data_IF_349139345109
#
_entry.id   IF_349139345109
#
_cell.length_a   1.000
_cell.length_b   1.000
_cell.length_c   1.000
_cell.angle_alpha   90.00
_cell.angle_beta   90.00
_cell.angle_gamma   90.00
#
_symmetry.space_group_name_H-M   'P 1'
#
loop_
_entity.id
_entity.type
_entity.pdbx_description
1 polymer ?
#
# COMPACT_ATOMS: atom_id res chain seq x y z
N UNK A 1 24.05 -5.41 8.67
CA UNK A 1 23.13 -5.32 8.55
C UNK A 1 21.98 -5.44 8.76
N UNK A 2 21.48 -4.80 8.64
CA UNK A 2 20.64 -4.75 9.07
C UNK A 2 19.88 -5.30 8.75
N UNK A 3 19.45 -5.25 8.68
CA UNK A 3 18.57 -5.10 8.45
C UNK A 3 17.37 -4.82 8.62
N UNK A 4 17.33 -4.99 8.08
CA UNK A 4 16.74 -4.62 8.22
C UNK A 4 15.55 -4.65 7.93
N UNK A 5 15.10 -5.05 8.86
CA UNK A 5 13.47 -5.38 8.75
C UNK A 5 13.51 -3.95 8.30
N UNK A 6 13.22 -3.29 8.49
CA UNK A 6 12.44 -2.60 8.66
C UNK A 6 12.98 -2.00 7.36
N UNK A 7 11.94 -1.22 6.65
CA UNK A 7 12.17 -0.99 5.44
C UNK A 7 12.84 0.24 5.24
N UNK A 8 13.86 0.10 4.48
CA UNK A 8 14.46 0.77 3.63
C UNK A 8 13.90 1.68 2.77
N UNK A 9 13.44 2.22 2.96
CA UNK A 9 12.43 2.76 1.66
C UNK A 9 12.58 3.56 0.82
N UNK A 10 13.99 3.80 -0.49
CA UNK A 10 13.71 4.55 -1.25
C UNK A 10 12.66 5.90 -1.57
N UNK A 11 13.09 6.86 -1.94
CA UNK A 11 12.12 7.49 -2.69
C UNK A 11 11.04 6.61 -3.87
N UNK A 12 12.00 5.80 -5.05
CA UNK A 12 11.23 5.10 -5.71
C UNK A 12 10.30 3.83 -5.16
N UNK A 13 10.53 3.52 -4.05
CA UNK A 13 9.86 2.55 -3.54
C UNK A 13 8.67 3.52 -3.11
N UNK A 14 8.79 4.66 -2.14
CA UNK A 14 7.87 5.30 -1.70
C UNK A 14 6.96 5.70 -2.70
N UNK A 15 7.81 6.01 -3.59
CA UNK A 15 6.21 6.22 -5.04
C UNK A 15 5.61 5.33 -5.13
N UNK A 16 6.40 4.00 -5.51
CA UNK A 16 5.29 3.20 -5.66
C UNK A 16 4.13 2.79 -5.05
N UNK A 17 4.45 2.72 -3.88
CA UNK A 17 3.37 2.59 -2.31
C UNK A 17 2.19 3.64 -2.35
N UNK A 18 2.82 5.06 -3.29
CA UNK A 18 1.96 6.11 -2.98
C UNK A 18 0.63 5.71 -4.12
N UNK A 19 1.61 5.67 -5.16
CA UNK A 19 1.08 5.43 -6.77
C UNK A 19 -0.32 4.19 -6.03
N UNK A 20 0.13 2.83 -5.81
CA UNK A 20 -0.80 1.83 -5.57
C UNK A 20 -1.56 2.36 -4.49
N UNK A 21 -1.73 3.32 -3.76
CA UNK A 21 -2.60 3.60 -2.53
C UNK A 21 -3.70 4.78 -3.33
N UNK A 22 -3.21 5.26 -4.30
CA UNK A 22 -4.16 6.22 -5.15
C UNK A 22 -4.80 5.16 -6.30
N UNK A 23 -4.15 4.28 -6.78
CA UNK A 23 -5.39 3.69 -7.25
C UNK A 23 -6.51 2.76 -6.27
N UNK A 24 -5.92 2.59 -5.17
CA UNK A 24 -6.45 1.98 -4.30
C UNK A 24 -7.68 2.50 -3.76
N UNK A 25 -7.84 4.20 -3.05
CA UNK A 25 -8.36 5.31 -3.42
C UNK A 25 -9.82 5.41 -4.06
N UNK A 26 -9.45 5.12 -5.57
CA UNK A 26 -10.23 5.13 -6.51
C UNK A 26 -11.21 4.19 -6.83
N UNK A 27 -10.49 3.07 -6.35
CA UNK A 27 -10.99 1.94 -7.13
C UNK A 27 -12.78 1.59 -6.46
N UNK A 28 -13.45 0.95 -7.71
CA UNK A 28 -15.05 0.82 -6.91
C UNK A 28 -14.87 -0.31 -5.60
N UNK A 29 -15.15 -0.10 -4.64
CA UNK A 29 -15.54 -0.94 -3.54
C UNK A 29 -16.60 -1.26 -2.77
N UNK A 30 -16.75 -2.11 -1.65
CA UNK A 30 -17.87 -2.67 -1.40
C UNK A 30 -18.42 -1.20 -0.33
N UNK A 31 -20.00 -0.79 -0.35
CA UNK A 31 -20.16 0.07 0.68
C UNK A 31 -20.15 -1.06 1.85
N UNK A 32 -20.69 -2.15 1.90
CA UNK A 32 -21.18 -2.70 2.96
C UNK A 32 -20.55 -3.66 3.88
N UNK A 33 -19.56 -3.95 2.90
CA UNK A 33 -18.49 -5.35 3.25
C UNK A 33 -17.26 -4.44 3.62
N UNK A 34 -16.66 -4.76 4.56
CA UNK A 34 -14.96 -4.17 4.69
C UNK A 34 -14.34 -5.21 4.15
N UNK A 35 -14.56 -6.47 3.99
CA UNK A 35 -13.68 -7.34 3.92
C UNK A 35 -13.31 -7.30 2.09
N UNK A 36 -14.64 -7.64 1.49
CA UNK A 36 -14.96 -7.32 0.35
C UNK A 36 -14.28 -5.95 -0.33
N UNK A 37 -13.94 -4.91 0.38
CA UNK A 37 -14.24 -3.86 -0.14
C UNK A 37 -12.65 -3.72 -0.52
N UNK A 38 -11.91 -3.94 0.86
CA UNK A 38 -10.69 -4.30 0.93
C UNK A 38 -10.01 -5.13 -0.33
N UNK A 39 -11.11 -6.43 -0.08
CA UNK A 39 -10.14 -6.95 -1.34
C UNK A 39 -10.37 -6.72 -2.58
N UNK A 40 -11.50 -6.23 -3.20
CA UNK A 40 -11.94 -5.51 -4.95
C UNK A 40 -10.68 -4.39 -4.76
N UNK A 41 -10.85 -3.66 -4.01
CA UNK A 41 -9.65 -2.94 -4.39
C UNK A 41 -8.55 -3.12 -4.45
N UNK A 42 -7.80 -3.71 -3.58
CA UNK A 42 -6.38 -4.27 -3.93
C UNK A 42 -6.70 -5.24 -5.18
N UNK A 43 -7.41 -5.86 -5.25
CA UNK A 43 -7.71 -6.36 -7.01
C UNK A 43 -7.44 -5.27 -8.15
N UNK A 44 -8.14 -4.29 -7.95
CA UNK A 44 -8.29 -3.26 -8.88
C UNK A 44 -6.47 -2.36 -9.12
N UNK A 45 -6.13 -2.66 -7.76
CA UNK A 45 -4.73 -1.87 -7.93
C UNK A 45 -3.62 -2.98 -8.68
N UNK A 46 -3.86 -4.20 -8.68
CA UNK A 46 -3.30 -5.31 -9.40
C UNK A 46 -3.51 -5.49 -10.68
N UNK A 47 -4.56 -4.81 -10.99
CA UNK A 47 -4.67 -4.98 -12.61
C UNK A 47 -4.25 -3.40 -12.72
N UNK A 48 -4.64 -2.67 -12.06
CA UNK A 48 -4.48 -1.17 -13.05
C UNK A 48 -2.71 -1.23 -13.05
N UNK A 49 -1.95 -1.79 -11.69
CA UNK A 49 -0.47 -1.42 -11.84
C UNK A 49 0.34 -2.77 -12.35
N UNK A 50 -0.23 -3.56 -13.23
CA UNK A 50 -0.13 -5.23 -13.86
C UNK A 50 0.64 -6.10 -12.73
N UNK A 51 0.29 -6.10 -11.31
CA UNK A 51 0.80 -6.99 -10.55
C UNK A 51 -0.19 -7.98 -10.12
N UNK A 52 0.40 -8.83 -9.15
CA UNK A 52 -0.32 -9.94 -8.51
C UNK A 52 -1.04 -9.12 -7.47
N UNK A 53 -2.25 -10.44 -7.11
CA UNK A 53 -2.81 -9.53 -5.55
C UNK A 53 -2.09 -9.64 -4.66
N UNK A 54 -1.14 -10.86 -4.25
CA UNK A 54 -0.04 -10.78 -3.45
C UNK A 54 0.87 -9.01 -3.61
N UNK A 55 1.39 -9.06 -4.57
CA UNK A 55 1.99 -7.70 -4.74
C UNK A 55 1.46 -6.62 -4.28
N UNK A 56 0.52 -6.55 -5.07
CA UNK A 56 -0.69 -5.28 -4.51
C UNK A 56 -0.80 -4.67 -3.11
N UNK A 57 -1.49 -6.24 -2.45
CA UNK A 57 -1.66 -5.77 -1.26
C UNK A 57 -0.87 -5.82 -0.31
N UNK A 58 0.75 -5.94 -0.59
CA UNK A 58 1.96 -5.79 -0.31
C UNK A 58 2.57 -4.52 0.10
N UNK A 59 2.10 -3.98 -1.15
CA UNK A 59 2.58 -2.41 -1.02
C UNK A 59 1.31 -1.42 -0.76
N UNK A 60 0.00 -1.75 -0.37
CA UNK A 60 -1.57 -0.83 0.58
C UNK A 60 -0.66 -1.38 1.40
N UNK A 61 -0.10 -2.37 2.28
CA UNK A 61 0.27 -2.28 3.37
C UNK A 61 1.27 -1.98 4.73
N UNK A 62 2.60 -1.58 2.94
CA UNK A 62 3.49 -0.63 3.24
C UNK A 62 3.25 0.96 2.95
N UNK A 63 2.50 1.00 2.47
CA UNK A 63 1.89 2.35 2.22
C UNK A 63 1.37 2.83 3.69
N UNK A 64 0.58 2.15 4.41
CA UNK A 64 -0.19 2.14 5.40
C UNK A 64 0.52 2.28 6.42
N UNK A 65 1.39 1.35 6.89
CA UNK A 65 2.37 1.30 7.68
C UNK A 65 3.35 2.13 7.76
N UNK A 66 3.82 2.83 6.69
CA UNK A 66 4.70 4.35 6.57
C UNK A 66 3.56 5.61 6.71
N UNK A 67 2.92 5.39 6.51
CA UNK A 67 1.94 6.11 6.95
C UNK A 67 1.72 6.62 8.55
N UNK A 68 1.42 5.49 9.13
CA UNK A 68 1.33 5.05 10.62
C UNK A 68 2.38 5.70 11.66
N UNK A 69 3.74 5.49 10.99
CA UNK A 69 5.05 5.52 11.78
C UNK A 69 5.52 7.02 11.42
N UNK A 70 4.87 7.82 10.46
CA UNK A 70 5.13 8.83 9.97
C UNK A 70 3.97 10.02 11.39
N UNK A 71 2.80 9.51 11.08
CA UNK A 71 2.32 10.24 12.53
C UNK A 71 2.64 9.88 13.93
N UNK A 72 3.52 8.94 14.01
CA UNK A 72 4.16 8.36 15.33
C UNK A 72 5.31 8.83 15.46
N UNK A 73 5.81 9.53 14.71
CA UNK A 73 7.44 10.19 14.46
C UNK A 73 8.63 9.22 14.75
N UNK A 74 8.18 8.08 14.16
CA UNK A 74 9.08 6.93 14.03
C UNK A 74 10.05 7.24 12.75
N UNK A 75 9.34 7.73 11.49
CA UNK A 75 10.19 7.96 10.52
C UNK A 75 10.10 9.36 9.67
N UNK A 76 11.01 9.58 9.05
CA UNK A 76 10.51 10.87 8.16
C UNK A 76 9.73 10.40 7.06
N UNK A 77 8.94 11.69 6.82
CA UNK A 77 8.03 11.61 5.47
C UNK A 77 8.36 11.81 4.41
#
# INVERSE_FOLDING_TARGET
MPETRGIQATEEVKAEWSLAYKHYLRAPGDRFDKKKDRTQRIDYVAQEMKLTRKQAKRRIRNYEAWQRNIKKGVVSP
#
